data_IF_302714863738
#
_entry.id   IF_302714863738
#
_cell.length_a   1.000
_cell.length_b   1.000
_cell.length_c   1.000
_cell.angle_alpha   90.00
_cell.angle_beta   90.00
_cell.angle_gamma   90.00
#
_symmetry.space_group_name_H-M   'P 1'
#
loop_
_entity.id
_entity.type
_entity.pdbx_description
1 polymer ?
#
# COMPACT_ATOMS: atom_id res chain seq x y z
N UNK A 1 -7.90 -37.45 -27.93
CA UNK A 1 -8.84 -35.98 -27.71
C UNK A 1 -7.70 -35.88 -26.08
N UNK A 2 -7.26 -34.88 -26.04
CA UNK A 2 -7.79 -33.64 -24.65
C UNK A 2 -6.64 -32.51 -24.71
N UNK A 3 -7.38 -31.68 -24.98
CA UNK A 3 -6.83 -30.58 -25.67
C UNK A 3 -6.31 -29.71 -23.74
N UNK A 4 -5.98 -28.88 -23.85
CA UNK A 4 -5.89 -27.54 -22.77
C UNK A 4 -5.56 -27.91 -21.52
N UNK A 5 -4.57 -28.02 -20.92
CA UNK A 5 -3.90 -27.71 -19.97
C UNK A 5 -3.39 -26.23 -19.76
N UNK A 6 -4.76 -25.50 -19.76
CA UNK A 6 -4.73 -24.16 -19.25
C UNK A 6 -4.39 -23.83 -18.28
N UNK A 7 -3.13 -23.77 -17.24
CA UNK A 7 -2.38 -22.45 -16.27
C UNK A 7 -3.35 -21.87 -16.08
N UNK A 8 -4.85 -22.16 -15.43
CA UNK A 8 -5.82 -21.52 -14.95
C UNK A 8 -5.02 -20.57 -13.71
N UNK A 9 -4.44 -19.07 -14.10
CA UNK A 9 -3.92 -18.38 -13.04
C UNK A 9 -4.94 -17.99 -12.27
N UNK A 10 -5.33 -18.31 -11.21
CA UNK A 10 -6.16 -18.52 -9.75
C UNK A 10 -5.89 -16.82 -9.79
N UNK A 11 -6.49 -15.72 -10.22
CA UNK A 11 -6.45 -14.03 -10.45
C UNK A 11 -7.51 -14.38 -8.73
N UNK A 12 -6.94 -13.94 -7.82
CA UNK A 12 -7.67 -13.37 -6.64
C UNK A 12 -7.81 -12.01 -6.45
N UNK A 13 -8.25 -11.06 -5.73
CA UNK A 13 -7.68 -9.78 -5.17
C UNK A 13 -8.08 -10.16 -3.46
N UNK A 14 -7.54 -9.68 -2.75
CA UNK A 14 -7.59 -9.18 -1.73
C UNK A 14 -7.80 -7.85 -0.68
N UNK A 15 -8.72 -7.79 -0.21
CA UNK A 15 -9.08 -6.40 0.54
C UNK A 15 -9.10 -6.82 2.07
N UNK A 16 -8.44 -5.61 2.81
CA UNK A 16 -8.53 -5.54 4.01
C UNK A 16 -9.87 -5.01 4.69
N UNK A 17 -10.45 -5.89 4.91
CA UNK A 17 -11.79 -5.60 5.72
C UNK A 17 -12.00 -5.74 7.24
N UNK A 18 -13.20 -5.03 7.68
CA UNK A 18 -13.23 -4.81 9.18
C UNK A 18 -12.81 -3.78 9.98
N UNK A 19 -13.12 -3.94 11.25
CA UNK A 19 -13.26 -2.98 12.12
C UNK A 19 -12.05 -3.01 13.30
N UNK A 20 -11.32 -2.09 13.91
CA UNK A 20 -10.78 -1.45 14.48
C UNK A 20 -10.08 -0.13 14.32
N UNK A 21 -10.73 0.68 15.75
CA UNK A 21 -12.28 0.45 15.61
C UNK A 21 -13.19 1.44 15.12
N UNK A 22 -14.09 1.16 14.39
CA UNK A 22 -15.22 1.87 13.81
C UNK A 22 -14.76 2.66 12.67
N UNK A 23 -14.02 3.01 11.98
CA UNK A 23 -13.67 3.71 10.78
C UNK A 23 -14.44 3.10 9.28
N UNK A 24 -15.06 1.85 9.43
CA UNK A 24 -15.94 1.35 8.39
C UNK A 24 -17.13 0.63 8.55
N UNK A 25 -17.39 1.19 9.49
CA UNK A 25 -19.34 1.26 9.87
C UNK A 25 -19.83 2.65 9.09
N UNK A 26 -19.18 3.21 8.45
CA UNK A 26 -20.03 4.20 8.07
C UNK A 26 -20.51 3.91 6.56
N UNK A 27 -21.76 4.86 6.91
CA UNK A 27 -22.88 4.47 5.54
C UNK A 27 -21.78 4.47 4.21
N UNK A 28 -21.35 5.95 3.88
CA UNK A 28 -20.26 6.00 2.86
C UNK A 28 -19.67 4.65 2.40
N UNK A 29 -18.52 4.01 3.86
CA UNK A 29 -17.52 2.91 3.61
C UNK A 29 -18.35 1.71 3.19
N UNK A 30 -19.68 1.35 3.67
CA UNK A 30 -20.61 0.04 3.11
C UNK A 30 -20.33 0.03 1.92
N UNK A 31 -21.56 1.51 1.47
CA UNK A 31 -21.20 1.32 -0.05
C UNK A 31 -20.86 1.44 -1.11
N UNK A 32 -19.30 1.84 -0.75
CA UNK A 32 -18.13 1.64 -1.48
C UNK A 32 -17.87 0.23 -1.34
N UNK A 33 -17.87 -0.62 -0.26
CA UNK A 33 -17.11 -1.72 0.02
C UNK A 33 -18.24 -2.78 -0.74
N UNK A 34 -19.58 -2.74 -0.85
CA UNK A 34 -20.64 -3.07 -1.59
C UNK A 34 -20.28 -3.14 -2.66
N UNK A 35 -19.81 -1.73 -3.09
CA UNK A 35 -19.40 -1.71 -4.88
C UNK A 35 -18.24 -2.56 -5.51
N UNK A 36 -17.50 -2.48 -4.61
CA UNK A 36 -15.98 -3.55 -4.72
C UNK A 36 -16.75 -4.75 -5.01
N UNK A 37 -17.34 -5.56 -3.63
CA UNK A 37 -18.50 -6.81 -3.89
C UNK A 37 -18.80 -6.66 -5.66
N UNK A 38 -19.24 -6.44 -6.03
CA UNK A 38 -20.57 -6.27 -7.15
C UNK A 38 -19.36 -6.11 -8.20
N UNK A 39 -18.59 -5.77 -8.62
CA UNK A 39 -17.40 -5.70 -9.41
C UNK A 39 -16.93 -6.41 -9.72
N UNK A 40 -15.95 -7.33 -8.76
CA UNK A 40 -15.32 -8.77 -8.08
C UNK A 40 -16.47 -9.66 -8.77
N UNK A 41 -17.59 -9.54 -8.15
CA UNK A 41 -18.95 -10.95 -8.60
C UNK A 41 -19.11 -10.32 -10.08
N UNK A 42 -19.20 -9.50 -11.23
CA UNK A 42 -20.00 -9.22 -12.09
C UNK A 42 -18.50 -10.07 -12.95
N UNK A 43 -17.05 -9.41 -12.23
CA UNK A 43 -15.69 -10.14 -12.91
C UNK A 43 -15.50 -11.48 -13.14
N UNK A 44 -16.46 -12.20 -12.34
CA UNK A 44 -16.01 -13.83 -12.00
C UNK A 44 -14.48 -13.97 -11.11
N UNK A 45 -13.94 -12.63 -10.57
CA UNK A 45 -13.17 -12.95 -9.75
C UNK A 45 -13.19 -13.45 -8.42
N UNK A 46 -12.56 -14.29 -7.40
CA UNK A 46 -12.59 -13.80 -5.79
C UNK A 46 -12.09 -13.04 -5.29
N UNK A 47 -12.70 -12.43 -4.37
CA UNK A 47 -12.40 -11.45 -3.31
C UNK A 47 -12.18 -11.89 -2.28
N UNK A 48 -10.68 -11.77 -1.69
CA UNK A 48 -10.84 -12.39 -0.14
C UNK A 48 -11.21 -11.15 0.47
N UNK A 49 -11.56 -11.06 1.85
CA UNK A 49 -11.69 -10.36 2.57
C UNK A 49 -11.45 -10.64 3.80
N UNK A 50 -9.46 -9.77 4.34
CA UNK A 50 -8.98 -10.27 5.25
C UNK A 50 -9.21 -9.12 6.81
N UNK A 51 -9.52 -9.30 7.40
CA UNK A 51 -9.83 -8.50 8.35
C UNK A 51 -8.37 -7.36 9.27
N UNK A 52 -8.94 -6.35 9.70
CA UNK A 52 -7.50 -5.78 9.55
C UNK A 52 -7.37 -5.75 11.20
N UNK A 53 -6.26 -6.53 11.36
CA UNK A 53 -5.42 -6.80 12.49
C UNK A 53 -4.33 -6.34 13.00
N UNK A 54 -3.48 -6.10 14.21
CA UNK A 54 -2.68 -5.56 14.79
C UNK A 54 -1.30 -6.78 14.29
N UNK A 55 -1.74 -8.04 14.18
CA UNK A 55 -1.26 -8.83 13.76
C UNK A 55 -1.74 -10.58 13.50
N UNK A 56 -1.33 -11.10 12.67
CA UNK A 56 -1.93 -12.56 12.42
C UNK A 56 -0.57 -14.21 12.69
N UNK A 57 -1.31 -14.66 12.92
CA UNK A 57 -0.60 -16.00 12.79
C UNK A 57 -0.06 -16.32 11.68
N UNK A 58 0.94 -17.21 10.93
CA UNK A 58 1.32 -17.74 10.03
C UNK A 58 0.62 -18.48 8.99
N UNK A 59 0.03 -19.95 10.05
CA UNK A 59 -0.80 -20.57 9.97
C UNK A 59 -2.34 -20.24 9.53
N UNK A 60 -2.84 -19.06 10.15
CA UNK A 60 -3.92 -18.54 9.77
C UNK A 60 -4.10 -17.86 8.74
N UNK A 61 -3.33 -17.05 7.98
CA UNK A 61 -3.02 -16.27 6.79
C UNK A 61 -2.86 -17.44 5.72
N UNK A 62 -2.29 -19.18 6.01
CA UNK A 62 -2.13 -20.11 4.85
C UNK A 62 -2.94 -20.33 4.81
N UNK A 63 -4.00 -20.89 5.62
CA UNK A 63 -5.51 -21.12 5.84
C UNK A 63 -6.60 -20.53 5.37
N UNK A 64 -6.56 -19.17 5.28
CA UNK A 64 -7.23 -18.19 4.39
C UNK A 64 -6.97 -17.66 3.05
N UNK A 65 -5.59 -18.17 2.64
CA UNK A 65 -5.21 -18.04 1.42
C UNK A 65 -5.36 -19.16 0.40
N UNK A 66 -5.23 -20.40 1.16
CA UNK A 66 -4.81 -21.60 0.56
C UNK A 66 -5.84 -22.37 -0.70
N UNK A 67 -7.39 -21.68 -0.65
CA UNK A 67 -8.09 -22.02 -1.45
C UNK A 67 -7.97 -21.32 -2.74
N UNK A 68 -7.62 -20.01 -2.41
CA UNK A 68 -7.38 -18.77 -3.44
C UNK A 68 -6.09 -19.04 -4.55
N UNK A 69 -5.05 -19.54 -3.38
CA UNK A 69 -3.54 -20.21 -4.44
C UNK A 69 -3.45 -21.10 -4.96
N UNK A 70 -3.07 -21.08 -6.20
CA UNK A 70 -2.88 -21.94 -7.08
C UNK A 70 -1.48 -22.97 -7.00
N UNK A 71 -0.49 -22.61 -6.00
CA UNK A 71 0.39 -23.02 -5.94
C UNK A 71 0.19 -23.02 -4.08
N UNK A 72 1.08 -24.43 -3.84
CA UNK A 72 1.26 -24.93 -2.64
C UNK A 72 2.74 -23.98 -1.84
N UNK A 73 2.61 -23.75 -0.65
CA UNK A 73 4.14 -23.64 0.05
C UNK A 73 5.97 -24.36 -0.29
N UNK A 74 4.85 -25.75 -0.31
CA UNK A 74 5.93 -27.11 -0.55
C UNK A 74 6.31 -26.62 -2.32
N UNK A 75 5.38 -25.73 -3.56
CA UNK A 75 6.21 -25.54 -4.53
C UNK A 75 6.39 -24.10 -5.05
N UNK A 76 6.43 -23.18 -4.11
CA UNK A 76 6.75 -21.77 -3.69
C UNK A 76 8.14 -22.11 -3.18
N UNK A 77 9.03 -23.21 -2.20
CA UNK A 77 9.72 -23.39 -1.86
C UNK A 77 11.00 -24.23 -2.82
N UNK A 78 10.24 -24.72 -3.98
CA UNK A 78 10.71 -25.08 -4.71
C UNK A 78 11.27 -24.30 -6.32
N UNK A 79 10.29 -22.98 -6.07
CA UNK A 79 10.93 -22.38 -7.01
C UNK A 79 11.96 -21.34 -6.60
N UNK A 80 13.31 -21.54 -6.97
CA UNK A 80 14.73 -20.61 -6.68
C UNK A 80 14.39 -19.32 -7.62
N UNK A 81 13.75 -18.62 -6.54
CA UNK A 81 13.63 -16.74 -6.96
C UNK A 81 15.39 -16.51 -6.60
N UNK A 82 15.92 -16.32 -7.49
CA UNK A 82 17.25 -15.98 -7.47
C UNK A 82 17.14 -14.39 -7.37
N UNK A 83 17.64 -14.09 -5.91
CA UNK A 83 17.39 -13.15 -5.19
C UNK A 83 17.83 -12.08 -6.62
N UNK A 84 16.89 -10.47 -6.49
CA UNK A 84 17.28 -9.51 -7.51
C UNK A 84 18.54 -8.86 -7.11
N UNK A 85 19.41 -9.18 -8.26
CA UNK A 85 20.40 -8.41 -7.80
C UNK A 85 20.35 -6.95 -7.53
N UNK A 86 20.94 -6.35 -6.78
CA UNK A 86 21.44 -5.33 -5.58
C UNK A 86 21.67 -4.57 -7.47
N UNK A 87 20.93 -3.29 -7.42
CA UNK A 87 20.79 -2.28 -8.59
C UNK A 87 22.13 -1.60 -7.93
N UNK A 88 22.67 -1.62 -8.18
CA UNK A 88 24.11 -0.79 -8.27
C UNK A 88 23.69 0.75 -8.66
N UNK A 89 23.45 1.74 -8.19
CA UNK A 89 22.99 3.16 -8.18
C UNK A 89 24.97 3.44 -8.95
N UNK A 90 25.34 3.12 -9.56
CA UNK A 90 26.03 3.97 -10.27
C UNK A 90 26.01 5.60 -10.11
N UNK A 91 26.92 6.27 -9.35
CA UNK A 91 27.67 7.49 -9.25
C UNK A 91 26.69 8.22 -10.41
N UNK A 92 25.85 9.40 -9.80
CA UNK A 92 25.67 10.64 -10.66
C UNK A 92 25.45 11.70 -9.75
N UNK A 93 26.47 12.15 -9.54
CA UNK A 93 27.03 13.08 -8.23
C UNK A 93 26.15 14.66 -9.30
N UNK A 94 25.16 14.97 -8.83
CA UNK A 94 24.06 15.94 -8.75
C UNK A 94 23.82 16.20 -7.60
N UNK A 95 24.39 17.05 -6.85
CA UNK A 95 23.81 18.13 -5.59
C UNK A 95 23.39 17.10 -4.62
N UNK A 96 23.96 16.89 -3.68
CA UNK A 96 23.61 16.92 -2.07
C UNK A 96 22.37 17.64 -1.76
N UNK A 97 21.15 18.03 -2.22
CA UNK A 97 20.57 18.69 -1.93
C UNK A 97 20.35 18.21 -0.04
N UNK A 98 20.73 18.69 1.06
CA UNK A 98 20.33 18.11 2.01
C UNK A 98 18.82 18.12 2.12
N UNK A 99 18.22 16.75 2.12
CA UNK A 99 17.10 16.52 2.12
C UNK A 99 16.53 16.61 3.74
N UNK A 100 15.67 17.53 3.86
CA UNK A 100 15.62 17.03 5.42
C UNK A 100 13.87 15.97 5.79
N UNK A 101 14.63 15.48 6.56
CA UNK A 101 13.81 13.99 7.50
C UNK A 101 13.02 14.13 8.04
N UNK A 102 11.83 13.78 8.31
CA UNK A 102 11.00 13.90 8.88
C UNK A 102 10.66 13.16 10.34
N UNK A 103 10.68 14.58 11.14
CA UNK A 103 11.46 13.38 12.49
C UNK A 103 10.26 12.97 12.63
N UNK A 104 8.65 12.24 12.56
CA UNK A 104 7.98 11.43 12.78
C UNK A 104 8.18 9.59 12.50
N UNK A 105 9.18 9.76 11.10
CA UNK A 105 8.76 8.79 10.40
C UNK A 105 10.18 8.28 9.26
N UNK A 106 10.82 9.43 9.32
CA UNK A 106 11.81 9.38 8.65
C UNK A 106 11.89 9.65 7.00
N UNK A 107 10.66 9.24 6.91
CA UNK A 107 10.61 10.01 5.18
C UNK A 107 10.84 11.26 4.62
N UNK A 108 11.23 11.89 3.68
CA UNK A 108 11.57 12.73 3.06
C UNK A 108 10.63 14.59 3.22
N UNK A 109 10.81 15.12 3.78
CA UNK A 109 9.96 16.43 3.83
C UNK A 109 10.13 16.94 2.99
N UNK A 110 8.78 17.83 2.06
CA UNK A 110 8.70 18.28 0.76
C UNK A 110 8.39 19.61 1.00
N UNK A 111 8.76 20.66 0.41
CA UNK A 111 8.47 22.20 0.41
C UNK A 111 7.05 22.58 -0.50
N UNK A 112 5.70 22.46 -0.31
CA UNK A 112 4.50 22.66 -0.36
C UNK A 112 3.56 24.27 0.26
N UNK A 113 2.94 24.48 -1.12
CA UNK A 113 2.10 25.64 -0.42
C UNK A 113 0.81 25.63 -0.23
N UNK A 114 0.26 25.98 1.01
CA UNK A 114 -1.09 25.84 1.35
C UNK A 114 -1.67 26.23 -0.22
N UNK A 115 -3.09 25.72 -0.27
CA UNK A 115 -4.15 26.69 -1.66
C UNK A 115 -4.86 27.04 -1.05
N UNK A 116 -5.62 26.74 0.18
CA UNK A 116 -6.48 27.34 0.77
C UNK A 116 -6.91 27.39 2.21
N UNK A 117 -7.81 28.68 2.76
CA UNK A 117 -7.68 28.92 4.27
C UNK A 117 -7.26 30.05 4.53
N UNK A 118 -6.95 29.85 5.95
CA UNK A 118 -6.19 31.61 6.16
C UNK A 118 -4.61 31.66 6.03
N UNK A 119 -3.82 30.78 5.54
CA UNK A 119 -2.42 30.39 5.74
C UNK A 119 -2.63 30.59 3.95
N UNK A 120 -3.09 30.36 2.83
CA UNK A 120 -3.02 30.34 1.61
C UNK A 120 -2.12 31.03 1.29
N UNK A 121 -1.37 30.54 0.60
CA UNK A 121 -0.09 30.95 -0.48
C UNK A 121 1.10 31.09 0.70
N UNK A 122 1.15 30.48 1.58
CA UNK A 122 2.53 30.62 2.83
C UNK A 122 2.73 28.95 2.27
N UNK A 123 3.86 28.91 2.47
CA UNK A 123 5.10 27.79 2.18
C UNK A 123 5.01 26.71 3.53
N UNK A 124 5.22 25.87 3.52
CA UNK A 124 5.71 24.75 4.55
C UNK A 124 6.08 23.33 4.13
N UNK A 125 7.07 23.01 5.61
CA UNK A 125 7.65 21.76 4.94
C UNK A 125 6.73 20.54 5.18
N UNK A 126 5.61 20.01 4.42
CA UNK A 126 5.05 18.43 4.35
C UNK A 126 5.97 17.09 4.17
N UNK A 127 5.70 16.09 5.03
CA UNK A 127 5.71 14.66 4.83
C UNK A 127 5.39 14.28 3.32
N UNK A 128 6.75 13.67 2.53
CA UNK A 128 6.73 12.77 1.32
C UNK A 128 5.58 11.68 1.45
N UNK A 129 5.00 10.88 2.38
CA UNK A 129 4.31 9.71 3.12
C UNK A 129 3.11 10.13 3.38
N UNK A 130 2.65 11.76 3.43
CA UNK A 130 1.16 11.54 3.60
C UNK A 130 -0.04 11.17 2.57
N UNK A 131 -0.88 10.73 2.83
CA UNK A 131 -1.43 11.02 3.91
C UNK A 131 -1.17 10.20 5.11
N UNK A 132 -0.53 9.15 5.19
CA UNK A 132 0.08 8.08 6.02
C UNK A 132 0.89 9.02 7.30
N UNK A 133 1.40 10.01 7.11
CA UNK A 133 2.64 10.88 8.07
C UNK A 133 1.69 12.68 7.59
N UNK A 134 1.39 13.08 9.14
CA UNK A 134 0.56 14.46 8.61
C UNK A 134 1.85 15.58 8.83
N UNK A 135 2.86 15.02 9.80
CA UNK A 135 3.89 15.75 9.96
C UNK A 135 3.55 17.24 8.94
N UNK A 136 3.70 18.83 9.63
CA UNK A 136 4.32 19.93 8.61
C UNK A 136 5.34 20.33 10.14
N UNK A 137 6.31 21.11 8.94
CA UNK A 137 7.27 22.11 9.85
C UNK A 137 6.89 23.16 8.66
N UNK A 138 7.41 24.42 9.85
CA UNK A 138 7.10 25.78 9.36
C UNK A 138 8.52 25.90 8.10
N UNK A 139 8.20 26.63 7.00
CA UNK A 139 9.43 27.22 5.89
C UNK A 139 9.56 28.51 6.90
N UNK A 140 10.51 28.45 7.08
CA UNK A 140 11.48 30.12 7.13
C UNK A 140 12.29 30.36 6.08
N UNK A 141 11.91 30.89 5.33
CA UNK A 141 12.36 32.24 4.07
C UNK A 141 13.57 32.76 4.82
N UNK A 142 14.82 32.16 4.74
CA UNK A 142 15.84 33.12 5.06
C UNK A 142 15.93 34.31 4.41
N UNK A 143 15.84 35.23 5.39
CA UNK A 143 15.68 36.80 4.66
C UNK A 143 16.65 37.11 3.90
N UNK A 144 16.50 37.92 2.66
CA UNK A 144 17.48 38.33 1.65
C UNK A 144 17.19 39.94 1.88
#
# INVERSE_FOLDING_TARGET
MNLTGIVMFKRAAIELSGCYPKSHERPDRRERDAFVDGVFAAAKLPLLHVPVRRSYAMAELEALLAPHLGTTRAQVQKISIEKPAQANPSNNVRQAQVTMMCPKCGGEMVLRTAKSGANAGSKFWGCSNFPRCRTMLPYEAQQA
#
